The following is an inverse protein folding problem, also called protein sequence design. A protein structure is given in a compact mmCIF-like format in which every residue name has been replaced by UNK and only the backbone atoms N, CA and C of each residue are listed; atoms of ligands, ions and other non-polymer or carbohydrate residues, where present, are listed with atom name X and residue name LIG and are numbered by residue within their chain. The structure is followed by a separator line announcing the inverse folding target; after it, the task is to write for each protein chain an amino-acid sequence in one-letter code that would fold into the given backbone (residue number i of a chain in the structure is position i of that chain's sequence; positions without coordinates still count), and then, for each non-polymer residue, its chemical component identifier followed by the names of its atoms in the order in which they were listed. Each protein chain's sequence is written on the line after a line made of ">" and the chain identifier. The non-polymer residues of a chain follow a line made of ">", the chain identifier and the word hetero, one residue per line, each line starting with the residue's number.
data_IF_757056068457
#
_entry.id   IF_757056068457
#
_cell.length_a   1.000
_cell.length_b   1.000
_cell.length_c   1.000
_cell.angle_alpha   90.00
_cell.angle_beta   90.00
_cell.angle_gamma   90.00
#
_symmetry.space_group_name_H-M   'P 1'
#
loop_
_entity.id
_entity.type
_entity.pdbx_description
1 polymer ?
#
# COMPACT_ATOMS: atom_id res chain seq x y z
N UNK A 1 -14.11 1.02 7.68
CA UNK A 1 -14.51 -0.48 6.69
C UNK A 1 -14.10 0.04 5.81
N UNK A 2 -12.24 -0.31 5.61
CA UNK A 2 -11.67 0.48 4.56
C UNK A 2 -11.66 0.08 3.32
N UNK A 3 -12.50 0.94 2.49
CA UNK A 3 -12.71 0.35 1.11
C UNK A 3 -11.73 0.11 0.10
N UNK A 4 -11.25 -1.39 0.29
CA UNK A 4 -10.10 -1.63 -1.15
C UNK A 4 -11.11 -1.55 -2.36
N UNK A 5 -10.55 -0.71 -3.80
CA UNK A 5 -11.05 -0.45 -4.74
C UNK A 5 -10.27 -0.93 -5.95
N UNK A 6 -10.50 -0.58 -7.23
CA UNK A 6 -9.38 -0.39 -8.14
C UNK A 6 -9.72 0.59 -8.91
N UNK A 7 -8.35 1.21 -9.98
CA UNK A 7 -8.15 2.26 -10.33
C UNK A 7 -7.36 1.74 -12.00
N UNK A 8 -7.88 1.44 -12.61
CA UNK A 8 -7.32 0.70 -13.44
C UNK A 8 -6.57 -1.07 -13.16
N UNK A 9 -4.84 -0.88 -13.36
CA UNK A 9 -4.37 -2.13 -12.81
C UNK A 9 -4.06 -1.96 -11.79
N UNK A 10 -3.94 -0.11 -11.17
CA UNK A 10 -4.05 -0.29 -9.67
C UNK A 10 -4.84 -1.30 -8.29
N UNK A 11 -5.06 -1.81 -7.72
CA UNK A 11 -5.14 -1.92 -6.24
C UNK A 11 -4.91 -0.41 -5.40
N UNK A 12 -6.42 0.15 -5.16
CA UNK A 12 -6.44 1.34 -4.49
C UNK A 12 -7.29 1.34 -2.82
N UNK A 13 -6.61 1.80 -1.52
CA UNK A 13 -7.08 1.88 -0.33
C UNK A 13 -6.69 3.36 0.04
N UNK A 14 -7.61 4.08 1.18
CA UNK A 14 -7.74 5.11 1.70
C UNK A 14 -7.19 4.68 3.57
N UNK A 15 -6.45 5.09 4.14
CA UNK A 15 -6.93 4.95 5.23
C UNK A 15 -6.43 6.66 6.04
N UNK A 16 -7.58 7.25 6.42
CA UNK A 16 -7.57 8.40 7.48
C UNK A 16 -7.92 8.07 8.90
N UNK A 17 -7.44 8.69 9.74
CA UNK A 17 -7.05 8.42 11.21
C UNK A 17 -7.27 9.90 12.34
N UNK A 18 -7.65 10.76 11.26
CA UNK A 18 -7.27 12.50 11.68
C UNK A 18 -6.39 12.86 11.31
N UNK A 19 -5.41 12.90 12.51
CA UNK A 19 -4.13 14.27 11.71
C UNK A 19 -3.27 13.24 10.53
N UNK A 20 -3.65 11.72 9.93
CA UNK A 20 -2.77 11.16 9.14
C UNK A 20 -3.89 10.92 8.41
N UNK A 21 -3.49 10.79 6.99
CA UNK A 21 -3.99 10.47 5.40
C UNK A 21 -2.89 9.90 4.81
N UNK A 22 -3.83 8.50 4.39
CA UNK A 22 -2.66 8.03 3.12
C UNK A 22 -3.72 7.47 2.17
N UNK A 23 -3.65 8.05 1.22
CA UNK A 23 -4.25 6.96 -0.69
C UNK A 23 -2.87 6.13 -0.79
N UNK A 24 -3.16 4.70 -1.03
CA UNK A 24 -2.00 3.96 -1.69
C UNK A 24 -2.71 3.23 -2.87
N UNK A 25 -1.85 3.29 -3.45
CA UNK A 25 -2.09 2.35 -4.86
C UNK A 25 -1.26 1.51 -4.94
N UNK A 26 -1.62 0.31 -5.27
CA UNK A 26 -0.48 -0.89 -5.67
C UNK A 26 -1.18 -1.78 -7.31
N UNK A 27 0.32 -1.36 -7.58
CA UNK A 27 0.11 -2.48 -9.21
C UNK A 27 0.63 -4.05 -8.29
N UNK A 28 0.26 -4.99 -8.76
CA UNK A 28 0.51 -6.30 -8.30
C UNK A 28 0.40 -7.91 -8.95
N UNK A 29 1.97 -8.31 -8.47
CA UNK A 29 1.85 -9.53 -9.14
C UNK A 29 2.20 -11.05 -8.94
N UNK A 30 1.68 -11.91 -9.54
CA UNK A 30 2.22 -13.32 -8.45
C UNK A 30 3.21 -13.96 -8.68
N UNK A 31 4.20 -12.64 -8.70
CA UNK A 31 5.83 -13.50 -8.82
C UNK A 31 6.55 -12.23 -7.91
N UNK A 32 7.28 -12.02 -7.65
CA UNK A 32 8.31 -11.19 -7.23
C UNK A 32 9.34 -11.05 -8.16
N UNK A 33 9.95 -10.22 -9.18
CA UNK A 33 10.27 -9.83 -10.40
C UNK A 33 11.88 -9.19 -9.26
N UNK A 34 11.31 -7.93 -9.04
CA UNK A 34 11.73 -7.10 -8.66
C UNK A 34 11.16 -5.99 -7.32
N UNK A 35 12.44 -5.07 -6.51
CA UNK A 35 11.71 -4.41 -5.76
C UNK A 35 10.77 -3.37 -6.06
N UNK A 36 10.20 -3.18 -5.57
CA UNK A 36 8.55 -2.20 -6.19
C UNK A 36 8.94 -0.55 -6.79
N UNK A 37 9.44 0.02 -7.60
CA UNK A 37 9.38 1.18 -7.96
C UNK A 37 8.26 2.41 -6.52
N UNK A 38 8.78 3.39 -6.63
CA UNK A 38 7.67 3.87 -5.51
C UNK A 38 7.72 5.03 -5.76
N UNK A 39 6.49 6.00 -6.11
CA UNK A 39 6.42 7.23 -6.43
C UNK A 39 5.26 8.27 -5.81
N UNK A 40 5.74 9.43 -5.45
CA UNK A 40 4.63 10.46 -4.54
C UNK A 40 3.40 11.18 -5.81
N UNK A 41 2.33 10.96 -5.37
CA UNK A 41 1.40 11.73 -6.49
C UNK A 41 1.43 13.13 -5.56
N UNK A 42 1.05 12.78 -4.37
CA UNK A 42 0.91 14.52 -3.54
C UNK A 42 1.32 14.03 -2.00
N UNK A 43 2.21 15.13 -1.47
CA UNK A 43 2.62 15.12 0.16
C UNK A 43 1.98 16.44 1.03
N UNK A 44 1.89 16.00 1.97
CA UNK A 44 1.99 17.23 2.87
C UNK A 44 3.04 18.16 2.81
N UNK A 45 3.04 19.19 2.43
CA UNK A 45 4.55 20.21 2.89
C UNK A 45 4.42 20.03 4.01
N UNK A 46 3.78 20.01 5.26
CA UNK A 46 3.77 20.63 6.53
C UNK A 46 4.77 18.96 7.49
N UNK A 47 4.47 18.28 7.16
CA UNK A 47 4.93 16.70 7.29
C UNK A 47 6.16 16.13 6.89
N UNK A 48 6.05 16.75 5.29
CA UNK A 48 7.07 16.74 4.46
C UNK A 48 7.08 14.56 3.92
N UNK A 49 7.90 14.70 2.53
CA UNK A 49 7.32 13.49 1.91
C UNK A 49 8.11 11.81 2.33
N UNK A 50 7.64 11.09 3.23
CA UNK A 50 8.36 10.03 3.41
C UNK A 50 9.39 9.11 1.84
N UNK A 51 10.85 8.47 2.72
CA UNK A 51 11.70 7.90 2.08
C UNK A 51 10.59 7.11 1.03
N UNK A 52 11.59 6.59 -0.11
CA UNK A 52 10.69 5.57 -0.98
C UNK A 52 11.58 4.42 -0.21
N UNK A 53 12.96 4.20 0.19
CA UNK A 53 12.90 3.06 1.44
C UNK A 53 11.96 2.69 2.47
N UNK A 54 11.76 3.65 3.27
CA UNK A 54 10.46 3.80 4.03
C UNK A 54 9.50 3.22 3.71
N UNK A 55 8.56 3.87 2.35
CA UNK A 55 7.44 3.27 1.87
C UNK A 55 7.68 1.82 1.40
N UNK A 56 8.19 1.37 0.51
CA UNK A 56 9.01 0.31 0.60
C UNK A 56 8.81 -0.84 1.41
N UNK A 57 9.77 -0.69 2.82
CA UNK A 57 9.93 -1.23 3.81
C UNK A 57 8.47 -1.81 4.02
N UNK A 58 7.80 -0.46 4.41
CA UNK A 58 6.45 -0.42 5.03
C UNK A 58 5.39 -1.44 4.26
N UNK A 59 5.31 -1.46 2.58
CA UNK A 59 4.62 -1.84 2.08
C UNK A 59 4.75 -3.51 1.66
N UNK A 60 6.14 -3.46 1.88
CA UNK A 60 6.42 -4.87 1.72
C UNK A 60 6.49 -5.82 3.20
N UNK A 61 6.77 -4.82 4.09
CA UNK A 61 5.95 -5.68 5.35
C UNK A 61 4.32 -5.81 5.39
N UNK A 62 3.68 -5.26 5.23
CA UNK A 62 2.16 -5.06 5.12
C UNK A 62 1.94 -6.47 3.76
N UNK A 63 2.40 -6.27 2.44
CA UNK A 63 1.93 -7.53 1.90
C UNK A 63 2.35 -9.13 2.15
N UNK A 64 3.42 -9.22 2.70
CA UNK A 64 4.08 -10.40 3.48
C UNK A 64 3.45 -10.95 4.32
N UNK A 65 3.48 -9.68 5.79
CA UNK A 65 2.41 -10.45 6.16
C UNK A 65 1.26 -10.60 5.95
N UNK A 66 -0.16 -10.54 5.14
CA UNK A 66 -0.93 -10.72 4.61
C UNK A 66 -1.41 -11.86 3.52
N UNK A 67 -0.12 -12.20 2.91
CA UNK A 67 0.35 -13.04 1.99
C UNK A 67 0.55 -14.21 2.94
N UNK A 68 1.13 -14.14 4.26
CA UNK A 68 1.44 -15.44 4.77
C UNK A 68 0.02 -15.99 5.68
N UNK A 69 -0.78 -14.98 6.00
CA UNK A 69 -2.01 -15.05 6.62
C UNK A 69 -2.67 -15.61 6.05
N UNK A 70 -3.17 -14.89 4.15
CA UNK A 70 -3.87 -15.80 3.47
C UNK A 70 -3.84 -16.81 2.43
N UNK A 71 -2.35 -17.07 2.70
CA UNK A 71 -1.93 -18.21 1.67
C UNK A 71 -1.53 -17.52 0.34
N UNK A 72 -1.46 -16.55 0.07
CA UNK A 72 -1.43 -15.60 -1.54
C UNK A 72 0.18 -15.66 -1.81
N UNK A 73 0.54 -14.96 -2.74
CA UNK A 73 1.65 -14.56 -2.92
C UNK A 73 1.78 -13.39 -4.08
N UNK A 74 1.28 -12.61 -3.81
CA UNK A 74 0.90 -11.32 -4.43
C UNK A 74 2.45 -10.19 -3.79
N UNK A 75 2.83 -10.15 -4.72
CA UNK A 75 4.14 -8.90 -4.77
C UNK A 75 3.94 -7.77 -5.34
N UNK A 76 4.27 -6.69 -4.77
CA UNK A 76 3.95 -5.43 -5.47
C UNK A 76 4.88 -4.98 -6.27
N UNK A 77 4.37 -4.31 -7.35
CA UNK A 77 5.60 -3.64 -8.33
C UNK A 77 6.07 -2.68 -8.61
N UNK A 78 4.79 -1.55 -8.52
CA UNK A 78 4.73 -0.49 -8.62
C UNK A 78 4.11 -0.05 -7.31
N UNK A 79 4.22 1.22 -6.59
CA UNK A 79 3.53 1.97 -5.09
C UNK A 79 4.08 3.58 -5.32
N UNK A 80 2.62 3.63 -5.83
CA UNK A 80 2.42 5.04 -5.65
C UNK A 80 1.16 5.48 -4.41
N UNK A 81 1.36 6.76 -4.35
CA UNK A 81 0.69 7.18 -2.71
C UNK A 81 0.36 8.88 -2.50
N UNK A 82 -0.49 9.41 -1.93
CA UNK A 82 -0.60 10.18 -1.17
C UNK A 82 -0.29 10.15 -0.09
N UNK A 83 0.13 11.25 0.56
CA UNK A 83 0.34 11.09 2.33
C UNK A 83 0.59 12.67 3.01
N UNK A 84 -0.29 12.79 4.13
CA UNK A 84 0.19 13.54 4.97
C UNK A 84 -0.27 12.90 6.30
N UNK A 85 1.11 12.84 7.12
CA UNK A 85 1.34 12.42 8.33
C UNK A 85 2.16 12.42 8.80
N UNK A 86 2.69 12.31 10.13
CA UNK A 86 3.43 12.64 10.96
C UNK A 86 4.76 11.47 11.08
N UNK A 87 4.39 10.13 11.05
CA UNK A 87 5.04 9.01 10.98
C UNK A 87 5.54 8.64 9.67
N UNK A 88 6.54 9.50 9.13
CA UNK A 88 7.35 9.13 7.69
C UNK A 88 8.28 8.60 7.71
N UNK A 89 8.53 8.23 8.80
CA UNK A 89 10.44 7.05 8.78
C UNK A 89 9.50 5.45 8.78
N UNK A 90 8.42 5.58 10.22
CA UNK A 90 7.46 3.95 9.71
C UNK A 90 6.28 3.25 8.69
N UNK A 91 6.27 4.74 8.23
CA UNK A 91 4.48 4.20 7.03
C UNK A 91 3.88 3.81 7.95
N UNK A 92 3.64 3.48 9.18
CA UNK A 92 2.40 2.41 9.62
C UNK A 92 1.30 2.53 8.69
N UNK A 93 0.42 3.31 8.18
CA UNK A 93 -0.14 3.29 7.64
C UNK A 93 -0.20 2.76 6.53
N UNK A 94 1.11 2.79 5.33
CA UNK A 94 1.51 2.57 4.36
C UNK A 94 1.35 0.89 4.11
N UNK A 95 2.04 0.08 5.83
CA UNK A 95 1.89 -1.14 6.09
C UNK A 95 0.74 -1.63 6.36
N UNK A 96 -0.28 -0.90 6.73
CA UNK A 96 -1.59 -1.60 6.85
C UNK A 96 -2.67 -1.43 6.15
N UNK A 97 -3.00 -0.69 5.43
CA UNK A 97 -3.07 -0.31 3.66
C UNK A 97 -2.57 -1.22 2.53
N UNK A 98 -1.34 -1.47 2.43
CA UNK A 98 -0.86 -2.88 1.96
C UNK A 98 -1.24 -4.12 2.22
N UNK A 99 -1.18 -4.40 3.61
CA UNK A 99 -2.27 -5.56 4.32
C UNK A 99 -3.43 -5.94 4.02
N UNK A 100 -4.38 -4.46 3.92
CA UNK A 100 -5.46 -4.68 3.65
C UNK A 100 -5.86 -4.62 2.16
N UNK A 101 -5.21 -4.24 1.39
CA UNK A 101 -5.24 -4.68 -0.42
C UNK A 101 -5.16 -6.16 -0.24
N UNK A 102 -4.03 -6.75 -0.04
CA UNK A 102 -3.79 -8.31 -0.42
C UNK A 102 -4.95 -9.00 0.54
N UNK A 103 -5.66 -8.63 2.07
CA UNK A 103 -6.64 -9.38 2.64
C UNK A 103 -7.69 -9.06 1.71
N UNK A 104 -8.36 -8.09 0.96
CA UNK A 104 -9.25 -7.93 0.50
C UNK A 104 -9.43 -8.47 -0.91
N UNK A 105 -8.06 -8.58 -2.19
CA UNK A 105 -8.07 -9.67 -2.66
C UNK A 105 -8.03 -10.92 -2.67
N UNK A 106 -7.60 -11.30 -1.65
CA UNK A 106 -7.86 -12.93 -1.29
C UNK A 106 -9.04 -13.61 -0.78
N UNK A 107 -9.94 -12.20 -0.25
CA UNK A 107 -11.19 -12.78 -0.22
C UNK A 107 -12.26 -12.61 -1.07
N UNK A 108 -11.76 -12.56 -2.46
CA UNK A 108 -12.49 -12.25 -3.36
C UNK A 108 -13.44 -11.00 -3.59
N UNK A 109 -12.87 -9.86 -1.89
CA UNK A 109 -13.59 -8.27 -2.20
C UNK A 109 -13.49 -7.63 -3.16
N UNK A 110 -12.43 -8.17 -4.18
CA UNK A 110 -12.13 -6.90 -5.06
C UNK A 110 -11.38 -8.07 -6.60
N UNK A 111 -11.66 -7.77 -7.33
CA UNK A 111 -11.25 -8.92 -8.14
C UNK A 111 -9.78 -8.93 -8.77
N UNK A 112 -8.77 -9.52 -8.80
CA UNK A 112 -7.88 -9.44 -9.61
C UNK A 112 -8.52 -9.55 -11.48
N UNK A 113 -7.63 -9.09 -11.92
CA UNK A 113 -8.21 -9.48 -13.39
C UNK A 113 -7.51 -10.63 -14.28
#
# INVERSE_FOLDING_TARGET
>A
MDSVGRNGHYFVTRITTGPQDLLLLLDLADERIADPFVSAIEVCPVYGRPTDEAMRAAVLAGTDRANGECGTSLHPLEVRFSYSGYDRERCSLAGAAAYNIVRAIAAGKVAAE
#
